data_IF_039804678968
#
_entry.id   IF_039804678968
#
_cell.length_a   1.000
_cell.length_b   1.000
_cell.length_c   1.000
_cell.angle_alpha   90.00
_cell.angle_beta   90.00
_cell.angle_gamma   90.00
#
_symmetry.space_group_name_H-M   'P 1'
#
loop_
_entity.id
_entity.type
_entity.pdbx_description
1 polymer ?
#
# COMPACT_ATOMS: atom_id res chain seq x y z
N UNK A 1 6.60 27.95 -0.65
CA UNK A 1 6.19 28.28 0.75
C UNK A 1 7.30 27.37 1.39
N UNK A 2 8.24 28.19 2.08
CA UNK A 2 9.17 27.65 2.48
C UNK A 2 9.04 27.57 4.11
N UNK A 3 10.17 26.14 4.75
CA UNK A 3 9.36 25.35 5.80
C UNK A 3 9.93 25.98 6.96
N UNK A 4 9.74 26.90 7.59
CA UNK A 4 10.94 27.84 8.56
C UNK A 4 11.34 26.66 9.78
N UNK A 5 12.18 26.07 10.12
CA UNK A 5 12.52 25.53 11.55
C UNK A 5 13.34 26.63 11.92
N UNK A 6 12.25 26.87 13.43
CA UNK A 6 12.52 27.70 14.34
C UNK A 6 13.31 26.59 15.57
N UNK A 7 14.21 27.05 16.19
CA UNK A 7 14.89 26.65 17.36
C UNK A 7 15.11 26.95 18.79
N UNK A 8 14.57 26.66 19.61
CA UNK A 8 14.51 27.27 20.56
C UNK A 8 16.17 27.62 21.26
N UNK A 9 16.28 28.91 21.67
CA UNK A 9 17.92 30.07 21.83
C UNK A 9 18.22 29.31 23.15
N UNK A 10 17.53 28.83 24.43
CA UNK A 10 18.02 27.88 24.96
C UNK A 10 17.87 29.62 26.25
N UNK A 11 17.39 30.43 26.01
CA UNK A 11 16.38 31.48 26.87
C UNK A 11 15.08 31.43 26.87
N UNK A 12 14.41 30.56 26.23
CA UNK A 12 12.84 30.88 25.55
C UNK A 12 12.70 31.29 24.71
N UNK A 13 12.87 31.85 23.81
CA UNK A 13 13.09 32.35 22.53
C UNK A 13 13.31 31.45 21.25
N UNK A 14 12.94 31.97 19.80
CA UNK A 14 12.79 31.21 18.36
C UNK A 14 13.23 32.08 17.94
N UNK A 15 14.41 31.51 17.58
CA UNK A 15 15.67 32.27 16.40
C UNK A 15 15.20 32.24 15.33
N UNK A 16 14.72 32.78 14.33
CA UNK A 16 14.86 32.45 12.94
C UNK A 16 15.86 31.73 12.21
N UNK A 17 16.11 30.20 11.88
CA UNK A 17 17.17 30.66 11.08
C UNK A 17 17.09 29.78 9.53
N UNK A 18 17.62 30.26 8.54
CA UNK A 18 17.90 30.19 7.27
C UNK A 18 17.83 29.07 7.34
N UNK A 19 16.99 28.23 6.26
CA UNK A 19 16.87 26.80 5.61
C UNK A 19 18.49 26.35 4.55
N UNK A 20 18.95 27.22 4.44
CA UNK A 20 20.43 26.61 3.79
C UNK A 20 21.64 26.38 4.71
N UNK A 21 21.16 25.14 5.03
CA UNK A 21 22.94 24.69 5.22
C UNK A 21 23.10 23.76 4.46
N UNK A 22 24.15 24.28 3.34
CA UNK A 22 24.76 23.80 2.09
C UNK A 22 25.24 22.22 2.37
N UNK A 23 25.55 22.09 3.42
CA UNK A 23 25.55 20.39 4.12
C UNK A 23 24.69 19.40 4.40
N UNK A 24 23.89 19.18 4.05
CA UNK A 24 22.69 18.40 4.54
C UNK A 24 23.12 17.26 4.88
N UNK A 25 24.48 16.52 4.17
CA UNK A 25 24.73 15.35 4.43
C UNK A 25 25.91 14.95 5.94
N UNK A 26 26.12 16.44 6.47
CA UNK A 26 26.83 16.26 7.43
C UNK A 26 26.04 16.28 8.46
N UNK A 27 24.36 16.83 8.35
CA UNK A 27 23.05 16.82 9.07
C UNK A 27 22.90 15.12 9.38
N UNK A 28 22.97 14.44 8.09
CA UNK A 28 22.44 12.99 8.45
C UNK A 28 23.42 12.13 9.59
N UNK A 29 25.42 12.73 9.61
CA UNK A 29 26.01 12.31 9.65
C UNK A 29 26.33 12.47 11.31
N UNK A 30 25.37 13.19 11.60
CA UNK A 30 25.05 13.63 13.45
C UNK A 30 24.70 12.19 14.04
N UNK A 31 25.25 12.34 15.57
CA UNK A 31 24.97 10.92 16.28
C UNK A 31 23.53 11.02 16.51
N UNK A 32 22.39 11.44 16.72
CA UNK A 32 21.15 11.18 16.40
C UNK A 32 20.93 10.28 15.54
N UNK A 33 21.13 10.34 14.03
CA UNK A 33 20.84 9.66 13.53
C UNK A 33 22.02 7.89 13.19
N UNK A 34 22.68 7.78 13.91
CA UNK A 34 23.00 6.52 15.01
C UNK A 34 24.47 6.25 13.56
N UNK A 35 24.82 7.09 12.64
CA UNK A 35 26.22 7.38 11.71
C UNK A 35 27.67 7.27 12.17
N UNK A 36 27.32 7.77 13.91
CA UNK A 36 28.46 7.77 14.29
C UNK A 36 28.18 7.44 15.74
N UNK A 37 27.59 6.22 15.69
CA UNK A 37 28.14 5.11 17.30
C UNK A 37 28.43 4.34 16.96
N UNK A 38 29.43 3.53 17.86
CA UNK A 38 30.29 2.59 17.80
C UNK A 38 29.59 1.33 16.90
N UNK A 39 28.62 1.08 17.65
CA UNK A 39 27.88 0.12 16.88
C UNK A 39 27.52 -0.15 15.42
N UNK A 40 27.93 0.55 15.08
CA UNK A 40 27.73 0.51 13.42
C UNK A 40 26.22 0.65 13.13
N UNK A 41 25.16 0.21 14.31
CA UNK A 41 23.71 0.11 13.83
C UNK A 41 22.84 1.67 14.12
N UNK A 42 22.39 1.87 12.54
CA UNK A 42 21.55 2.89 12.44
C UNK A 42 20.12 2.47 13.93
N UNK A 43 19.67 3.62 14.69
CA UNK A 43 18.79 3.45 15.58
C UNK A 43 17.44 3.19 14.77
N UNK A 44 16.63 2.23 15.05
CA UNK A 44 15.50 1.36 14.23
C UNK A 44 14.63 2.75 14.06
N UNK A 45 14.65 3.05 12.47
CA UNK A 45 13.51 4.48 12.16
C UNK A 45 12.27 3.80 12.52
N UNK A 46 11.77 3.52 13.14
CA UNK A 46 10.15 2.90 13.68
C UNK A 46 9.66 4.47 13.50
N UNK A 47 8.93 4.48 12.44
CA UNK A 47 7.88 5.26 11.85
C UNK A 47 6.53 5.40 12.63
N UNK A 48 6.12 5.90 14.43
CA UNK A 48 4.86 5.92 14.77
C UNK A 48 3.85 6.14 14.54
N UNK A 49 3.94 6.87 13.36
CA UNK A 49 2.53 6.97 12.72
C UNK A 49 2.09 5.61 11.10
N UNK A 50 3.30 4.83 11.08
CA UNK A 50 3.23 3.64 9.96
C UNK A 50 2.26 2.83 11.25
N UNK A 51 0.96 2.59 10.76
CA UNK A 51 0.15 0.97 11.53
C UNK A 51 0.26 0.26 10.53
N UNK A 52 1.40 -0.52 10.38
CA UNK A 52 2.11 -1.74 9.60
C UNK A 52 0.95 -3.09 9.54
N UNK A 53 -0.34 -3.27 9.38
CA UNK A 53 -0.74 -4.07 9.22
C UNK A 53 -0.43 -5.70 9.78
N UNK A 54 -0.81 -6.16 10.35
CA UNK A 54 0.02 -7.10 10.90
C UNK A 54 -0.34 -8.39 9.65
N UNK A 55 0.94 -8.94 9.59
CA UNK A 55 1.03 -10.26 9.02
C UNK A 55 0.33 -11.29 9.18
N UNK A 56 -0.52 -11.89 10.29
CA UNK A 56 -1.22 -13.12 10.40
C UNK A 56 -2.79 -12.48 9.85
N UNK A 57 -2.91 -11.06 10.17
CA UNK A 57 -4.30 -10.70 9.50
C UNK A 57 -4.14 -10.39 8.05
N UNK A 58 -3.23 -9.86 7.43
CA UNK A 58 -3.18 -10.01 5.77
C UNK A 58 -3.14 -12.13 4.88
N UNK A 59 -2.93 -12.49 6.45
CA UNK A 59 -2.35 -14.20 5.27
C UNK A 59 -4.11 -14.64 5.74
N UNK A 60 -4.81 -14.17 6.54
CA UNK A 60 -5.98 -14.84 6.85
C UNK A 60 -7.11 -13.70 6.12
N UNK A 61 -6.82 -12.48 5.82
CA UNK A 61 -7.78 -11.64 4.39
C UNK A 61 -7.41 -12.94 3.39
N UNK A 62 -6.08 -12.83 2.81
CA UNK A 62 -6.06 -13.36 1.64
C UNK A 62 -7.02 -14.96 1.50
N UNK A 63 -6.70 -15.49 2.64
CA UNK A 63 -6.96 -17.20 2.43
C UNK A 63 -8.77 -16.72 2.59
N UNK A 64 -9.33 -16.23 3.34
CA UNK A 64 -10.66 -15.85 3.34
C UNK A 64 -11.24 -15.64 2.20
N UNK A 65 -10.64 -14.54 1.30
CA UNK A 65 -10.91 -13.74 0.34
C UNK A 65 -11.02 -15.19 -0.60
N UNK A 66 -9.97 -15.77 -0.57
CA UNK A 66 -9.46 -16.92 -1.94
C UNK A 66 -10.95 -18.03 -2.07
N UNK A 67 -11.08 -18.50 -0.51
CA UNK A 67 -11.79 -19.40 0.06
C UNK A 67 -13.43 -19.11 -0.56
N UNK A 68 -13.83 -17.83 -0.29
CA UNK A 68 -14.79 -17.16 -0.68
C UNK A 68 -15.19 -17.23 -1.77
N UNK A 69 -13.90 -16.69 -3.12
CA UNK A 69 -13.79 -16.62 -4.36
C UNK A 69 -14.15 -18.16 -4.94
N UNK A 70 -13.68 -19.09 -4.20
CA UNK A 70 -13.96 -20.87 -4.69
C UNK A 70 -15.18 -20.98 -4.34
N UNK A 71 -15.81 -20.29 -3.52
CA UNK A 71 -17.31 -21.14 -3.26
C UNK A 71 -18.05 -20.26 -4.03
N UNK A 72 -17.93 -19.16 -4.65
CA UNK A 72 -19.11 -18.38 -5.56
C UNK A 72 -18.59 -19.15 -6.72
N UNK A 73 -17.76 -19.25 -7.15
CA UNK A 73 -17.11 -20.01 -8.43
C UNK A 73 -17.89 -21.44 -8.69
N UNK A 74 -18.05 -22.11 -7.17
CA UNK A 74 -18.44 -23.77 -7.26
C UNK A 74 -19.77 -23.33 -7.40
N UNK A 75 -20.91 -22.75 -6.61
CA UNK A 75 -22.03 -22.30 -6.92
C UNK A 75 -22.40 -21.94 -8.17
N UNK A 76 -21.98 -20.99 -8.65
CA UNK A 76 -22.13 -20.50 -9.88
C UNK A 76 -22.16 -21.27 -11.31
N UNK A 77 -21.27 -22.09 -11.25
CA UNK A 77 -20.98 -23.37 -12.00
C UNK A 77 -21.72 -24.16 -11.86
N UNK A 78 -21.53 -24.84 -10.65
CA UNK A 78 -22.78 -25.94 -10.14
C UNK A 78 -24.19 -25.90 -10.02
N UNK A 79 -24.67 -24.43 -10.11
CA UNK A 79 -26.11 -23.72 -10.42
C UNK A 79 -26.05 -23.86 -11.66
N UNK A 80 -25.52 -23.50 -12.16
CA UNK A 80 -25.50 -22.85 -13.94
C UNK A 80 -25.68 -21.81 -14.03
N UNK A 81 -25.93 -20.86 -13.02
CA UNK A 81 -25.84 -19.47 -12.99
C UNK A 81 -24.89 -18.32 -14.05
N UNK A 82 -23.61 -19.06 -14.15
CA UNK A 82 -23.42 -18.61 -14.90
C UNK A 82 -23.29 -19.04 -16.80
N UNK A 83 -24.48 -19.32 -16.88
CA UNK A 83 -24.89 -19.79 -18.45
C UNK A 83 -25.59 -19.38 -18.94
N UNK A 84 -25.60 -18.88 -20.27
CA UNK A 84 -26.38 -18.08 -21.29
C UNK A 84 -27.45 -19.23 -21.76
N UNK A 85 -28.52 -18.36 -21.98
CA UNK A 85 -29.85 -19.47 -22.42
C UNK A 85 -29.10 -19.60 -23.66
N UNK A 86 -29.65 -21.20 -24.24
CA UNK A 86 -29.19 -21.53 -25.82
C UNK A 86 -30.42 -20.34 -26.69
N UNK A 87 -29.73 -19.72 -27.19
CA UNK A 87 -30.55 -19.13 -28.85
C UNK A 87 -31.77 -20.15 -29.19
N UNK A 88 -32.49 -19.44 -29.30
CA UNK A 88 -33.55 -20.66 -30.37
C UNK A 88 -32.42 -20.45 -32.01
N UNK A 89 -32.41 -21.99 -32.02
CA UNK A 89 -31.47 -22.14 -33.37
C UNK A 89 -33.19 -21.77 -34.54
N UNK A 90 -32.84 -20.89 -35.17
CA UNK A 90 -33.91 -20.66 -36.31
C UNK A 90 -33.24 -21.45 -37.12
N UNK A 91 -34.09 -22.43 -37.80
CA UNK A 91 -34.00 -23.18 -38.87
C UNK A 91 -33.66 -22.94 -40.15
N UNK A 92 -32.86 -23.73 -40.68
CA UNK A 92 -32.84 -23.19 -42.54
C UNK A 92 -33.66 -22.93 -43.15
N UNK A 93 -33.97 -21.29 -43.51
CA UNK A 93 -35.56 -21.00 -44.66
C UNK A 93 -35.20 -21.92 -45.64
N UNK A 94 -36.35 -22.83 -45.97
CA UNK A 94 -36.00 -23.52 -46.77
C UNK A 94 -36.34 -23.21 -48.16
N UNK A 95 -35.12 -22.73 -49.29
CA UNK A 95 -34.68 -21.97 -50.22
C UNK A 95 -36.25 -22.45 -51.17
N UNK A 96 -36.71 -21.34 -51.56
CA UNK A 96 -38.04 -21.81 -52.61
C UNK A 96 -37.42 -22.17 -53.70
N UNK A 97 -37.86 -23.34 -54.25
CA UNK A 97 -37.45 -24.52 -55.20
C UNK A 97 -37.55 -23.55 -56.86
N UNK A 98 -36.85 -23.81 -57.96
CA UNK A 98 -36.78 -23.96 -58.70
C UNK A 98 -37.91 -22.66 -59.85
#
# INVERSE_FOLDING_TARGET
MSLQLHRPDGKGGLEPRPVADPNWRVQLQGRRWGLNRRDGRLPALKNPEMNPTSTPLAVLFWLGLGALTFVLLVLGYGTGFWHLPALPVVPPVASPGP
#
